data_IF_556060761851
#
_entry.id   IF_556060761851
#
_cell.length_a   1.000
_cell.length_b   1.000
_cell.length_c   1.000
_cell.angle_alpha   90.00
_cell.angle_beta   90.00
_cell.angle_gamma   90.00
#
_symmetry.space_group_name_H-M   'P 1'
#
loop_
_entity.id
_entity.type
_entity.pdbx_description
1 polymer ?
#
# COMPACT_ATOMS: atom_id res chain seq x y z
N UNK A 1 -2.91 -8.34 -21.30
CA UNK A 1 -3.19 -7.52 -21.17
C UNK A 1 -2.94 -6.64 -20.16
N UNK A 2 -2.99 -5.04 -20.21
CA UNK A 2 -3.27 -4.29 -18.85
C UNK A 2 -4.80 -3.80 -18.68
N UNK A 3 -5.28 -3.71 -17.50
CA UNK A 3 -6.72 -3.36 -17.10
C UNK A 3 -6.50 -1.70 -17.88
N UNK A 4 -7.99 -1.74 -18.23
CA UNK A 4 -8.44 0.06 -18.62
C UNK A 4 -8.63 0.85 -16.97
N UNK A 5 -8.02 1.81 -17.13
CA UNK A 5 -7.87 2.70 -15.77
C UNK A 5 -9.82 3.44 -15.69
N UNK A 6 -10.68 3.45 -14.81
CA UNK A 6 -11.56 3.68 -14.77
C UNK A 6 -12.00 5.38 -14.56
N UNK A 7 -12.31 5.99 -15.52
CA UNK A 7 -13.27 7.39 -15.09
C UNK A 7 -14.01 7.15 -14.24
N UNK A 8 -13.81 8.43 -13.30
CA UNK A 8 -15.10 8.76 -12.77
C UNK A 8 -16.34 8.73 -13.53
N UNK A 9 -16.40 9.03 -14.50
CA UNK A 9 -17.67 9.02 -15.50
C UNK A 9 -18.53 7.89 -15.59
N UNK A 10 -17.05 6.64 -16.11
CA UNK A 10 -17.34 5.59 -16.97
C UNK A 10 -17.51 4.18 -15.44
N UNK A 11 -17.73 4.14 -14.43
CA UNK A 11 -17.92 3.84 -12.88
C UNK A 11 -19.46 3.45 -12.88
N UNK A 12 -19.92 2.11 -13.24
CA UNK A 12 -20.77 1.49 -12.09
C UNK A 12 -21.37 2.05 -10.81
N UNK A 13 -22.37 2.33 -10.48
CA UNK A 13 -22.57 2.50 -8.84
C UNK A 13 -21.80 1.80 -8.18
N UNK A 14 -21.79 0.36 -7.91
CA UNK A 14 -21.34 -0.53 -7.02
C UNK A 14 -19.30 -0.25 -7.37
N UNK A 15 -18.92 0.30 -8.52
CA UNK A 15 -17.31 1.20 -8.19
C UNK A 15 -17.19 2.39 -7.52
N UNK A 16 -18.33 2.83 -8.06
CA UNK A 16 -18.29 4.58 -7.74
C UNK A 16 -18.36 4.26 -5.60
N UNK A 17 -19.12 3.29 -5.42
CA UNK A 17 -19.36 3.25 -3.77
C UNK A 17 -18.08 2.96 -3.17
N UNK A 18 -17.46 1.65 -3.94
CA UNK A 18 -15.83 1.30 -3.20
C UNK A 18 -14.94 2.24 -3.55
N UNK A 19 -14.80 3.20 -4.47
CA UNK A 19 -13.79 4.00 -4.24
C UNK A 19 -14.24 5.07 -3.60
N UNK A 20 -15.75 5.68 -3.08
CA UNK A 20 -15.94 6.97 -2.35
C UNK A 20 -15.51 6.18 -0.99
N UNK A 21 -15.98 5.00 -0.78
CA UNK A 21 -15.64 4.27 0.76
C UNK A 21 -13.75 4.71 1.10
N UNK A 22 -13.20 3.98 -0.07
CA UNK A 22 -11.72 4.40 0.30
C UNK A 22 -11.32 5.75 0.22
N UNK A 23 -11.87 6.58 -0.29
CA UNK A 23 -11.61 8.07 -0.20
C UNK A 23 -12.49 8.36 1.32
N UNK A 24 -13.14 8.16 2.04
CA UNK A 24 -13.90 7.88 3.16
C UNK A 24 -13.04 7.86 4.71
N UNK A 25 -12.42 6.64 3.99
CA UNK A 25 -11.49 5.61 5.06
C UNK A 25 -10.21 6.62 5.19
N UNK A 26 -9.24 5.60 6.00
CA UNK A 26 -8.15 6.76 6.72
C UNK A 26 -7.43 6.76 5.70
N UNK A 27 -7.14 6.06 4.67
CA UNK A 27 -5.85 6.01 3.59
C UNK A 27 -6.30 7.81 2.71
N UNK A 28 -7.56 8.52 2.73
CA UNK A 28 -8.26 9.85 2.32
C UNK A 28 -8.16 10.25 0.51
N UNK A 29 -7.81 8.97 0.08
CA UNK A 29 -7.86 8.70 -1.42
C UNK A 29 -7.94 7.30 -1.66
N UNK A 30 -8.06 6.96 -2.91
CA UNK A 30 -8.11 5.40 -3.64
C UNK A 30 -7.15 5.49 -3.67
N UNK A 31 -6.19 3.60 -3.06
CA UNK A 31 -5.10 3.46 -3.42
C UNK A 31 -4.69 2.80 -4.89
N UNK A 32 -3.43 2.72 -5.36
CA UNK A 32 -3.34 2.55 -6.66
C UNK A 32 -3.90 0.92 -6.98
N UNK A 33 -3.62 0.07 -6.30
CA UNK A 33 -3.90 -1.27 -6.07
C UNK A 33 -5.77 -0.93 -6.29
N UNK A 34 -6.43 -1.08 -5.62
CA UNK A 34 -7.98 -0.55 -5.63
C UNK A 34 -8.22 -0.23 -6.99
N UNK A 35 -7.48 0.92 -7.78
CA UNK A 35 -7.72 1.46 -9.18
C UNK A 35 -8.72 0.06 -10.68
N UNK A 36 -7.31 -1.52 -9.98
CA UNK A 36 -7.43 -2.49 -10.66
C UNK A 36 -8.30 -3.10 -9.93
N UNK A 37 -8.99 -3.38 -8.45
CA UNK A 37 -9.79 -4.28 -8.36
C UNK A 37 -11.00 -3.34 -8.54
N UNK A 38 -11.39 -2.60 -9.18
CA UNK A 38 -12.36 -1.56 -9.11
C UNK A 38 -13.34 -2.74 -10.57
N UNK A 39 -12.66 -3.48 -11.19
CA UNK A 39 -12.81 -3.84 -12.19
C UNK A 39 -13.79 -5.65 -11.58
N UNK A 40 -13.64 -5.55 -10.30
CA UNK A 40 -14.62 -6.43 -9.36
C UNK A 40 -14.89 -6.06 -8.34
N UNK A 41 -15.89 -4.85 -7.60
CA UNK A 41 -16.00 -4.12 -6.63
C UNK A 41 -16.20 -5.24 -5.38
N UNK A 42 -16.42 -6.53 -5.24
CA UNK A 42 -16.78 -7.08 -4.48
C UNK A 42 -15.53 -7.38 -3.51
N UNK A 43 -14.69 -7.57 -4.93
CA UNK A 43 -12.66 -7.61 -4.35
C UNK A 43 -12.68 -6.62 -3.71
N UNK A 44 -12.60 -5.28 -4.80
CA UNK A 44 -12.15 -3.84 -4.01
C UNK A 44 -12.56 -3.83 -2.52
N UNK A 45 -13.72 -3.69 -2.06
CA UNK A 45 -14.44 -3.62 -1.06
C UNK A 45 -13.58 -4.31 0.05
N UNK A 46 -13.60 -5.88 0.00
CA UNK A 46 -13.24 -6.38 1.01
C UNK A 46 -11.13 -5.75 0.95
N UNK A 47 -10.93 -6.25 -0.24
CA UNK A 47 -9.07 -6.21 -0.34
C UNK A 47 -8.79 -4.74 0.59
N UNK A 48 -9.74 -3.40 0.20
CA UNK A 48 -9.79 -2.14 0.72
C UNK A 48 -9.53 -2.33 2.63
N UNK A 49 -10.47 -3.14 2.67
CA UNK A 49 -10.77 -2.96 4.23
C UNK A 49 -9.41 -3.99 4.61
N UNK A 50 -8.85 -5.08 4.20
CA UNK A 50 -8.25 -5.69 4.69
C UNK A 50 -6.93 -4.84 5.06
N UNK A 51 -6.15 -3.92 3.94
CA UNK A 51 -5.01 -3.19 3.81
C UNK A 51 -5.17 -2.29 4.86
N UNK A 52 -6.56 -1.78 4.83
CA UNK A 52 -6.75 -0.57 5.79
C UNK A 52 -6.50 -1.11 7.15
N UNK A 53 -6.87 -1.91 7.30
CA UNK A 53 -6.69 -2.87 8.80
C UNK A 53 -5.21 -3.23 9.14
N UNK A 54 -4.67 -3.83 8.48
CA UNK A 54 -3.64 -4.20 8.40
C UNK A 54 -2.70 -2.71 8.73
N UNK A 55 -2.64 -1.57 7.92
CA UNK A 55 -1.90 -0.89 7.83
C UNK A 55 -2.02 0.19 9.07
N UNK A 56 -3.02 0.19 9.80
CA UNK A 56 -3.66 1.13 10.64
C UNK A 56 -4.19 0.74 12.04
N UNK A 57 -4.73 -0.37 12.08
CA UNK A 57 -5.30 -1.30 13.38
C UNK A 57 -4.66 -2.58 13.72
N UNK A 58 -3.08 -2.90 13.62
CA UNK A 58 -2.63 -3.70 13.73
C UNK A 58 -1.77 -3.12 15.76
N UNK A 59 -0.86 -3.58 16.32
CA UNK A 59 0.13 -3.58 17.14
C UNK A 59 0.99 -2.46 16.90
N UNK A 60 1.64 -3.06 15.52
CA UNK A 60 2.84 -2.60 14.68
C UNK A 60 2.76 -1.12 14.51
N UNK A 61 3.18 -0.44 15.66
CA UNK A 61 3.43 0.88 14.67
C UNK A 61 3.96 1.81 13.43
N UNK A 62 4.20 2.63 12.99
CA UNK A 62 4.06 3.14 11.74
C UNK A 62 5.58 2.35 10.96
N UNK A 63 6.06 2.98 11.86
CA UNK A 63 7.66 1.93 11.06
C UNK A 63 8.39 0.66 11.29
N UNK A 64 7.69 0.24 11.88
CA UNK A 64 7.54 -1.72 11.74
C UNK A 64 6.59 -2.18 10.62
N UNK A 65 5.20 -1.55 10.63
CA UNK A 65 4.65 -1.80 9.27
C UNK A 65 5.43 -1.56 8.03
N UNK A 66 6.00 -0.24 7.78
CA UNK A 66 6.84 -0.57 7.32
C UNK A 66 8.06 -0.66 6.34
N UNK A 67 8.14 -0.66 7.77
CA UNK A 67 9.93 -2.30 7.40
C UNK A 67 9.17 -3.76 6.81
N UNK A 68 8.26 -3.69 7.29
CA UNK A 68 7.66 -5.16 6.97
C UNK A 68 7.24 -5.02 5.30
N UNK A 69 6.58 -3.76 5.18
CA UNK A 69 6.51 -3.64 3.39
C UNK A 69 7.19 -3.57 2.71
N UNK A 70 8.49 -2.85 3.38
CA UNK A 70 9.64 -2.82 2.34
C UNK A 70 10.50 -3.99 1.92
N UNK A 71 10.73 -4.83 2.88
CA UNK A 71 11.06 -6.08 3.01
C UNK A 71 10.09 -7.02 1.86
N UNK A 72 8.64 -7.03 1.98
CA UNK A 72 7.90 -7.73 1.04
C UNK A 72 8.10 -7.26 -0.61
N UNK A 73 8.25 -6.19 -0.55
CA UNK A 73 7.89 -5.22 -1.55
C UNK A 73 9.12 -5.61 -2.33
N UNK A 74 10.30 -5.72 -2.11
CA UNK A 74 11.94 -6.29 -1.75
C UNK A 74 11.82 -7.78 -2.36
N UNK A 75 11.24 -8.40 -1.67
CA UNK A 75 11.34 -9.70 -2.32
C UNK A 75 10.78 -10.38 -3.74
N UNK A 76 9.49 -9.58 -4.20
CA UNK A 76 8.80 -9.61 -4.98
C UNK A 76 9.32 -8.44 -6.36
N UNK A 77 10.15 -7.52 -5.65
CA UNK A 77 11.21 -6.79 -6.55
C UNK A 77 9.74 -5.67 -7.03
N UNK A 78 8.61 -5.26 -6.02
CA UNK A 78 7.21 -4.07 -6.39
C UNK A 78 8.12 -2.96 -6.95
N UNK A 79 8.15 -2.77 -7.93
CA UNK A 79 9.04 -1.07 -7.76
C UNK A 79 7.57 -0.36 -7.61
N UNK A 80 6.76 -0.39 -7.60
CA UNK A 80 5.56 0.77 -7.41
C UNK A 80 5.22 0.83 -6.00
N UNK A 81 4.95 -0.39 -4.81
CA UNK A 81 4.96 -0.36 -3.70
C UNK A 81 6.35 0.09 -2.78
N UNK A 82 7.75 -0.24 -3.37
CA UNK A 82 8.90 0.27 -2.81
C UNK A 82 9.22 1.62 -3.37
N UNK A 83 8.76 2.57 -4.41
CA UNK A 83 8.73 3.76 -4.33
C UNK A 83 7.95 4.14 -3.57
N UNK A 84 6.68 4.11 -3.06
CA UNK A 84 5.25 4.69 -2.23
C UNK A 84 6.41 4.66 -0.91
N UNK A 85 6.44 3.42 -0.36
CA UNK A 85 6.75 2.92 0.71
C UNK A 85 8.53 3.46 1.60
N UNK A 86 8.77 3.25 0.54
CA UNK A 86 10.44 4.07 1.17
C UNK A 86 9.71 5.45 1.71
N UNK A 87 9.44 6.14 0.95
CA UNK A 87 8.74 7.84 1.35
C UNK A 87 8.22 7.62 2.66
N UNK A 88 7.06 6.65 3.07
CA UNK A 88 6.36 6.80 4.17
C UNK A 88 7.31 6.01 5.70
N UNK A 89 7.99 5.07 4.86
CA UNK A 89 9.09 4.10 5.81
C UNK A 89 10.12 5.18 6.47
N UNK A 90 10.73 6.27 5.87
CA UNK A 90 11.64 7.27 6.30
C UNK A 90 10.48 8.30 7.21
N UNK A 91 9.98 8.81 6.40
CA UNK A 91 8.86 9.33 7.17
C UNK A 91 8.02 9.27 9.14
N UNK A 92 7.89 7.74 9.03
CA UNK A 92 8.08 7.11 10.37
C UNK A 92 8.93 6.86 10.73
N UNK A 93 10.32 7.37 10.73
CA UNK A 93 11.54 7.52 11.48
C UNK A 93 12.62 5.89 11.27
N UNK A 94 11.93 5.12 10.09
CA UNK A 94 12.90 4.16 9.32
C UNK A 94 14.05 4.68 8.69
N UNK A 95 15.32 4.25 9.17
CA UNK A 95 16.40 4.84 9.03
C UNK A 95 16.84 4.43 7.43
N UNK A 96 17.67 5.44 7.09
CA UNK A 96 18.34 5.63 5.27
C UNK A 96 19.00 4.22 5.01
N UNK A 97 19.72 3.87 6.02
CA UNK A 97 21.11 2.47 6.34
C UNK A 97 20.17 1.35 6.21
N UNK A 98 18.48 0.95 6.84
CA UNK A 98 17.98 0.30 6.60
C UNK A 98 17.34 -0.40 5.56
N UNK A 99 16.64 1.09 5.00
CA UNK A 99 16.03 1.26 3.94
C UNK A 99 17.22 0.97 2.29
N UNK A 100 18.19 1.49 2.46
CA UNK A 100 19.28 0.95 1.77
C UNK A 100 19.53 -0.32 1.33
N UNK A 101 20.18 -0.95 2.72
CA UNK A 101 20.55 -2.61 3.05
C UNK A 101 19.05 -3.38 2.38
N UNK A 102 18.00 -2.81 2.45
CA UNK A 102 17.12 -4.19 2.24
C UNK A 102 16.94 -3.78 0.51
N UNK A 103 17.02 -2.79 0.35
CA UNK A 103 17.28 -2.23 -1.59
C UNK A 103 18.24 -2.92 -1.91
N UNK A 104 19.36 -3.34 -1.02
CA UNK A 104 20.81 -4.39 -2.16
C UNK A 104 20.71 -5.35 -1.67
N UNK A 105 19.23 -6.19 -0.71
CA UNK A 105 19.35 -7.42 -0.35
C UNK A 105 20.72 -8.14 0.81
N UNK A 106 21.14 -6.71 1.89
CA UNK A 106 22.16 -6.68 2.80
C UNK A 106 21.64 -7.06 3.88
N UNK A 107 21.68 -7.58 4.87
CA UNK A 107 21.36 -7.38 6.38
C UNK A 107 21.27 -5.85 6.80
N UNK A 108 20.32 -5.67 7.54
CA UNK A 108 20.48 -4.31 8.05
C UNK A 108 21.10 -3.95 9.37
N UNK A 109 21.53 -2.63 9.56
CA UNK A 109 22.61 -2.72 10.69
C UNK A 109 21.62 -2.50 11.59
N UNK A 110 20.57 -2.93 12.64
CA UNK A 110 19.50 -2.80 13.48
C UNK A 110 20.72 -2.61 14.78
N UNK A 111 20.21 -1.53 15.44
CA UNK A 111 20.94 -1.50 16.69
C UNK A 111 20.64 -2.72 17.55
N UNK A 112 21.19 -3.21 18.51
CA UNK A 112 20.51 -3.65 19.64
C UNK A 112 20.03 -3.71 20.39
#
# INVERSE_FOLDING_TARGET
>A
MRLKDLQPADMSDAQRRVADEAVAGKRGRVPAPLRAWLHSPELGARAQKLGEFLRYDTILGPRLSELAILVTARIWTSQYEWHVHKREALKAGLEPEIVDAIANRAPPPFAD
#
